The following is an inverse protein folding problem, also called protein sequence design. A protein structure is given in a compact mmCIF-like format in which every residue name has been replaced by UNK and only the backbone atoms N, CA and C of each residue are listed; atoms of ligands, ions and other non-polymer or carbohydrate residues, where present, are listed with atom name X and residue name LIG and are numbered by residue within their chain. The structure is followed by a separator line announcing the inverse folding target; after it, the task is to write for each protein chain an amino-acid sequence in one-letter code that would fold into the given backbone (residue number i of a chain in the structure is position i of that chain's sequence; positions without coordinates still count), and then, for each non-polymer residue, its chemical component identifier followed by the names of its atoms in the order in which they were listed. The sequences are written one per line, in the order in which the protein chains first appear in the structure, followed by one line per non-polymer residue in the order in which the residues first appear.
data_IF_532727914328
#
_entry.id   IF_532727914328
#
_cell.length_a   1.000
_cell.length_b   1.000
_cell.length_c   1.000
_cell.angle_alpha   90.00
_cell.angle_beta   90.00
_cell.angle_gamma   90.00
#
_symmetry.space_group_name_H-M   'P 1'
#
loop_
_entity.id
_entity.type
_entity.pdbx_description
1 polymer ?
#
# COMPACT_ATOMS: atom_id res chain seq x y z
N UNK A 1 0.71 -0.25 27.19
CA UNK A 1 2.43 -0.61 26.67
C UNK A 1 2.14 0.34 25.88
N UNK A 2 2.96 1.26 25.75
CA UNK A 2 3.80 2.52 25.12
C UNK A 2 3.89 2.08 23.67
N UNK A 3 3.13 2.43 22.77
CA UNK A 3 3.21 2.00 21.06
C UNK A 3 4.42 3.27 20.81
N UNK A 4 5.63 2.52 20.73
CA UNK A 4 6.91 2.82 20.61
C UNK A 4 7.03 3.68 19.16
N UNK A 5 6.86 3.37 18.24
CA UNK A 5 6.45 3.77 16.98
C UNK A 5 4.92 3.85 16.65
N UNK A 6 4.52 4.66 16.78
CA UNK A 6 2.85 5.17 16.51
C UNK A 6 3.04 5.05 14.54
N UNK A 7 3.97 6.03 14.58
CA UNK A 7 4.27 6.36 12.82
C UNK A 7 4.61 5.21 11.66
N UNK A 8 4.78 3.96 12.68
CA UNK A 8 4.60 2.39 11.41
C UNK A 8 3.55 2.30 11.06
N UNK A 9 2.21 2.96 12.02
CA UNK A 9 1.33 1.97 11.67
C UNK A 9 0.61 0.74 12.61
N UNK A 10 2.21 -0.14 13.34
CA UNK A 10 2.09 -1.12 13.57
C UNK A 10 0.92 -0.97 13.97
N UNK A 11 0.28 -0.37 15.39
CA UNK A 11 -0.97 -0.52 15.90
C UNK A 11 -1.93 -1.10 15.19
N UNK A 12 -2.34 -0.51 13.79
CA UNK A 12 -3.14 -0.29 12.77
C UNK A 12 -3.47 -2.18 12.77
N UNK A 13 -2.40 -3.01 12.93
CA UNK A 13 -2.09 -4.33 12.88
C UNK A 13 -2.75 -5.51 13.65
N UNK A 14 -3.40 -6.42 13.23
CA UNK A 14 -3.76 -7.41 13.97
C UNK A 14 -3.08 -8.46 14.15
N UNK A 15 -3.18 -9.23 14.73
CA UNK A 15 -2.40 -10.62 15.16
C UNK A 15 -2.84 -12.03 15.23
N UNK A 16 -2.19 -12.83 14.37
CA UNK A 16 -2.72 -14.51 14.17
C UNK A 16 -2.23 -14.86 15.57
N UNK A 17 -3.10 -16.41 15.80
CA UNK A 17 -2.70 -16.73 17.00
C UNK A 17 -1.32 -17.19 17.67
N UNK A 18 -0.09 -17.35 16.43
CA UNK A 18 1.22 -17.47 16.64
C UNK A 18 1.58 -16.02 17.49
N UNK A 19 0.87 -14.72 17.23
CA UNK A 19 1.62 -13.52 17.45
C UNK A 19 1.91 -12.96 15.90
N UNK A 20 1.89 -13.72 15.25
CA UNK A 20 2.47 -12.47 13.83
C UNK A 20 1.52 -11.39 13.28
N UNK A 21 1.98 -10.40 12.81
CA UNK A 21 1.15 -9.45 12.16
C UNK A 21 0.08 -9.23 11.25
N UNK A 22 -0.89 -9.38 11.28
CA UNK A 22 -1.69 -9.51 10.04
C UNK A 22 -2.03 -8.26 9.52
N UNK A 23 -2.26 -7.76 7.92
CA UNK A 23 -2.47 -6.53 7.31
C UNK A 23 -3.73 -6.74 7.32
N UNK A 24 -4.28 -5.26 7.52
CA UNK A 24 -5.73 -4.88 7.95
C UNK A 24 -6.06 -3.30 6.86
N UNK A 25 -7.58 -3.14 6.90
CA UNK A 25 -7.72 -2.14 6.14
C UNK A 25 -7.38 -0.85 6.90
N UNK A 26 -7.56 -0.66 8.20
CA UNK A 26 -6.56 0.39 8.34
C UNK A 26 -5.13 0.88 8.22
N UNK A 27 -4.50 -0.08 8.31
CA UNK A 27 -3.01 -0.52 8.08
C UNK A 27 -2.95 0.00 6.39
N UNK A 28 -3.58 -0.10 5.71
CA UNK A 28 -3.07 -0.21 4.29
C UNK A 28 -3.95 1.12 3.93
N UNK A 29 -4.93 1.84 4.48
CA UNK A 29 -5.66 3.07 4.46
C UNK A 29 -4.64 4.18 5.32
N UNK A 30 -3.52 3.75 6.12
CA UNK A 30 -2.67 4.63 6.86
C UNK A 30 -1.88 4.88 5.64
N UNK A 31 -1.71 3.76 4.52
CA UNK A 31 -0.33 4.17 3.64
C UNK A 31 -1.00 5.48 2.50
N UNK A 32 -1.94 4.95 2.07
CA UNK A 32 -2.95 5.63 1.19
C UNK A 32 -2.92 7.05 1.69
N UNK A 33 -2.98 7.20 3.27
CA UNK A 33 -3.36 8.66 3.46
C UNK A 33 -2.02 9.37 3.32
N UNK A 34 -0.64 8.83 3.19
CA UNK A 34 0.82 9.25 3.31
C UNK A 34 1.03 10.37 2.50
N UNK A 35 1.44 11.82 2.88
CA UNK A 35 1.26 12.77 1.84
C UNK A 35 2.09 12.31 0.70
N UNK A 36 3.23 11.55 0.43
CA UNK A 36 3.84 10.77 -0.86
C UNK A 36 2.68 9.69 -1.89
N UNK A 37 1.74 9.69 -1.54
CA UNK A 37 0.63 9.03 -1.85
C UNK A 37 -0.73 9.79 -1.95
N UNK A 38 -0.73 10.89 -1.67
CA UNK A 38 -1.88 11.87 -2.08
C UNK A 38 -1.55 12.60 -3.42
N UNK A 39 -3.14 12.50 -3.62
CA UNK A 39 -2.39 13.24 -5.58
C UNK A 39 -3.04 14.68 -5.18
N UNK A 40 -1.89 15.13 -5.98
CA UNK A 40 -1.86 16.18 -6.19
C UNK A 40 -3.19 17.23 -6.58
N UNK A 41 -3.09 18.62 -6.58
CA UNK A 41 -4.49 19.37 -6.65
C UNK A 41 -5.25 19.32 -8.19
N UNK A 42 -3.90 19.12 -8.95
CA UNK A 42 -4.02 19.14 -10.48
C UNK A 42 -3.99 17.94 -11.00
N UNK A 43 -4.01 16.70 -9.84
CA UNK A 43 -4.42 15.55 -10.66
C UNK A 43 -5.63 15.24 -11.69
N UNK A 44 -5.31 14.22 -12.16
CA UNK A 44 -6.22 13.67 -12.95
C UNK A 44 -7.70 13.28 -12.18
N UNK A 45 -9.01 13.39 -13.16
CA UNK A 45 -10.21 12.69 -12.20
C UNK A 45 -9.94 11.34 -11.80
N UNK A 46 -8.81 10.20 -13.07
CA UNK A 46 -8.71 9.05 -13.07
C UNK A 46 -7.62 9.09 -11.68
N UNK A 47 -7.15 9.62 -11.15
CA UNK A 47 -6.31 9.06 -10.29
C UNK A 47 -6.84 9.73 -9.03
N UNK A 48 -7.52 10.83 -8.60
CA UNK A 48 -8.18 11.29 -7.44
C UNK A 48 -9.67 10.02 -7.41
N UNK A 49 -10.16 9.83 -8.66
CA UNK A 49 -10.97 8.59 -8.34
C UNK A 49 -10.39 7.13 -7.51
N UNK A 50 -9.43 6.56 -8.04
CA UNK A 50 -8.69 5.73 -8.17
C UNK A 50 -8.08 5.79 -6.52
N UNK A 51 -7.71 6.88 -5.84
CA UNK A 51 -7.12 7.11 -4.76
C UNK A 51 -8.45 7.06 -3.42
N UNK A 52 -9.63 8.00 -3.78
CA UNK A 52 -10.69 7.87 -2.87
C UNK A 52 -11.50 6.28 -3.10
N UNK A 53 -11.61 6.05 -4.01
CA UNK A 53 -12.13 4.42 -4.12
C UNK A 53 -11.51 3.63 -2.88
N UNK A 54 -9.86 3.61 -2.97
CA UNK A 54 -9.05 2.90 -2.36
C UNK A 54 -9.12 2.79 -0.46
N UNK A 55 -9.17 4.67 -0.37
CA UNK A 55 -9.06 5.12 0.68
C UNK A 55 -10.52 4.98 1.54
N UNK A 56 -11.44 5.47 0.98
CA UNK A 56 -13.32 5.12 1.93
C UNK A 56 -13.47 3.95 1.82
N UNK A 57 -13.43 3.42 0.50
CA UNK A 57 -14.17 1.45 0.41
C UNK A 57 -13.77 0.57 0.19
N UNK A 58 -12.95 0.29 -0.20
CA UNK A 58 -12.15 -0.93 0.03
C UNK A 58 -10.40 -0.83 -0.48
N UNK A 59 -9.54 -0.85 0.40
CA UNK A 59 -8.71 -0.41 0.18
C UNK A 59 -7.85 -1.89 -0.49
N UNK A 60 -8.49 -3.56 -0.24
CA UNK A 60 -7.57 -4.32 -0.86
C UNK A 60 -8.11 -4.95 -2.13
N UNK A 61 -9.34 -3.97 -3.02
CA UNK A 61 -9.80 -4.00 -4.05
C UNK A 61 -8.57 -4.30 -5.27
N UNK A 62 -9.09 -5.48 -5.99
CA UNK A 62 -8.26 -5.04 -7.41
C UNK A 62 -8.08 -3.81 -7.99
N UNK A 63 -6.87 -3.72 -8.54
CA UNK A 63 -7.12 -2.44 -9.64
C UNK A 63 -5.97 -3.02 -10.46
N UNK A 64 -7.40 -2.79 -11.72
CA UNK A 64 -6.77 -3.10 -12.90
C UNK A 64 -5.36 -2.15 -13.19
N UNK A 65 -4.72 -2.99 -14.67
CA UNK A 65 -4.07 -2.08 -15.12
C UNK A 65 -4.23 -0.82 -16.16
N UNK A 66 -5.70 -1.45 -16.78
CA UNK A 66 -7.07 0.15 -17.40
C UNK A 66 -6.77 1.25 -15.84
N UNK A 67 -7.05 0.99 -15.29
CA UNK A 67 -7.23 1.71 -14.42
C UNK A 67 -6.12 2.93 -13.88
N UNK A 68 -4.75 2.11 -13.86
CA UNK A 68 -3.67 2.92 -13.55
C UNK A 68 -3.30 3.74 -15.28
N UNK A 69 -3.59 3.11 -16.27
CA UNK A 69 -3.03 3.58 -17.76
C UNK A 69 -4.31 4.45 -17.92
N UNK A 70 -5.08 5.07 -17.30
CA UNK A 70 -6.19 6.23 -17.42
C UNK A 70 -5.51 7.23 -16.62
N UNK A 71 -4.42 7.02 -15.75
CA UNK A 71 -4.24 8.30 -15.37
C UNK A 71 -3.12 9.05 -16.32
N UNK A 72 -3.28 10.51 -16.26
CA UNK A 72 -3.04 11.46 -17.42
C UNK A 72 -0.98 11.34 -17.38
N UNK A 73 -0.95 11.68 -16.00
CA UNK A 73 0.57 11.54 -15.38
C UNK A 73 1.27 10.60 -15.56
N UNK A 74 2.72 10.35 -16.35
CA UNK A 74 3.37 9.40 -16.44
C UNK A 74 3.73 9.04 -15.01
N UNK A 75 4.57 10.18 -14.32
CA UNK A 75 5.06 9.32 -13.14
C UNK A 75 4.24 9.39 -11.86
N UNK A 76 2.84 9.55 -11.99
CA UNK A 76 1.61 8.96 -11.39
C UNK A 76 1.26 7.83 -11.48
N UNK A 77 1.61 7.55 -12.68
CA UNK A 77 1.30 6.01 -13.24
C UNK A 77 2.04 4.81 -12.59
N UNK A 78 3.43 5.38 -12.66
CA UNK A 78 4.75 4.64 -11.73
C UNK A 78 4.66 4.99 -10.77
N UNK A 79 4.34 5.21 -10.04
CA UNK A 79 3.94 5.49 -8.42
C UNK A 79 3.00 4.74 -8.16
N UNK A 80 1.54 4.84 -8.57
CA UNK A 80 0.67 3.42 -8.67
C UNK A 80 1.05 2.22 -8.78
N UNK A 81 1.59 1.88 -9.89
CA UNK A 81 2.10 0.94 -10.05
C UNK A 81 2.98 0.04 -8.99
N UNK A 82 4.11 0.64 -8.76
CA UNK A 82 3.90 -0.08 -7.36
C UNK A 82 3.79 0.34 -6.03
N UNK A 83 2.83 1.26 -5.82
CA UNK A 83 2.12 1.12 -4.88
C UNK A 83 1.30 -0.14 -4.64
N UNK A 84 0.73 0.11 -5.82
CA UNK A 84 -0.18 -1.21 -5.98
C UNK A 84 0.37 -2.48 -5.79
N UNK A 85 1.36 -2.50 -6.65
CA UNK A 85 2.31 -4.26 -6.44
C UNK A 85 2.68 -4.67 -4.97
N UNK A 86 3.33 -3.43 -3.77
CA UNK A 86 3.74 -3.58 -2.73
C UNK A 86 2.51 -3.97 -2.17
N UNK A 87 1.12 -3.16 -2.34
CA UNK A 87 0.11 -4.10 -1.17
C UNK A 87 -0.33 -5.38 -2.24
N UNK A 88 -0.58 -5.73 -3.16
CA UNK A 88 -0.74 -6.82 -3.50
C UNK A 88 0.13 -8.07 -2.80
N UNK A 89 1.18 -7.31 -2.71
CA UNK A 89 2.07 -8.60 -1.71
C UNK A 89 2.26 -8.23 -0.60
N UNK A 90 1.30 -7.61 0.06
CA UNK A 90 1.20 -7.54 1.35
C UNK A 90 0.19 -8.81 1.50
N UNK A 91 -0.87 -8.08 0.54
CA UNK A 91 -2.28 -8.78 0.59
C UNK A 91 -2.00 -10.65 0.53
N UNK A 92 -1.12 -11.31 -0.89
CA UNK A 92 -0.78 -12.37 -0.43
C UNK A 92 0.25 -12.79 0.44
N UNK A 93 0.70 -12.69 1.16
CA UNK A 93 1.45 -13.08 2.71
C UNK A 93 0.80 -13.58 3.48
N UNK A 94 1.06 -14.04 4.07
CA UNK A 94 0.60 -14.72 5.30
C UNK A 94 0.64 -14.03 6.76
N UNK A 95 1.60 -13.09 6.55
CA UNK A 95 1.68 -12.09 7.75
C UNK A 95 2.96 -10.88 7.38
N UNK A 96 2.70 -9.79 7.31
CA UNK A 96 3.94 -8.73 7.30
C UNK A 96 5.48 -9.26 7.37
N UNK A 97 5.70 -9.93 8.38
CA UNK A 97 7.14 -10.30 8.61
C UNK A 97 6.85 -11.36 7.73
N UNK A 98 6.17 -12.09 7.03
CA UNK A 98 6.51 -13.20 6.04
C UNK A 98 6.59 -12.53 4.90
N UNK A 99 6.05 -11.44 4.47
CA UNK A 99 6.25 -10.42 3.17
C UNK A 99 7.47 -9.93 3.16
N UNK A 100 8.11 -9.07 4.26
CA UNK A 100 9.34 -8.32 4.47
C UNK A 100 10.65 -9.85 4.31
N UNK A 101 10.16 -10.25 4.90
CA UNK A 101 11.58 -11.80 4.64
C UNK A 101 11.18 -11.88 3.06
N UNK A 102 10.44 -12.60 2.57
CA UNK A 102 10.44 -12.94 1.14
C UNK A 102 10.92 -11.50 0.11
N UNK A 103 10.79 -10.41 0.38
CA UNK A 103 11.62 -9.00 -0.10
C UNK A 103 12.82 -9.06 -0.27
N UNK A 104 13.14 -9.48 1.26
CA UNK A 104 14.69 -9.26 1.70
C UNK A 104 15.72 -11.01 0.96
N UNK A 105 14.44 -11.63 0.78
CA UNK A 105 15.72 -12.79 0.35
C UNK A 105 15.65 -12.65 -1.17
N UNK A 106 15.23 -11.38 -1.74
CA UNK A 106 15.45 -11.60 -3.28
C UNK A 106 14.21 -10.55 -4.32
N UNK A 107 12.64 -10.78 -3.44
CA UNK A 107 11.85 -10.79 -4.28
C UNK A 107 11.63 -8.95 -4.73
N UNK A 108 12.70 -8.04 -4.00
CA UNK A 108 12.68 -6.37 -3.41
C UNK A 108 12.63 -5.95 -5.13
N UNK A 109 13.37 -6.62 -5.74
CA UNK A 109 13.80 -6.32 -7.25
C UNK A 109 12.66 -4.42 -7.45
N UNK A 110 11.53 -5.58 -7.83
CA UNK A 110 10.52 -4.30 -8.09
C UNK A 110 9.52 -3.84 -7.38
N UNK A 111 10.51 -3.34 -6.12
CA UNK A 111 9.45 -2.17 -5.08
C UNK A 111 10.67 -1.38 -5.40
N UNK A 112 10.27 -0.41 -5.33
CA UNK A 112 10.75 1.06 -4.62
C UNK A 112 11.46 1.52 -3.59
N UNK A 113 12.89 1.68 -3.61
CA UNK A 113 13.23 1.61 -2.11
C UNK A 113 12.30 2.38 -0.98
N UNK A 114 11.76 3.26 -1.44
CA UNK A 114 10.40 3.61 -0.65
C UNK A 114 9.44 3.44 0.14
N UNK A 115 9.30 1.48 -0.16
CA UNK A 115 8.24 0.81 0.70
C UNK A 115 9.24 -0.12 1.48
N UNK A 116 10.67 -0.13 1.42
CA UNK A 116 11.44 -0.77 2.53
C UNK A 116 11.83 -0.04 3.52
#
# INVERSE_FOLDING_TARGET
MIDFWISSGHHLLDRDKAGRLMVTDPFLKAYLARPELLPPEDACAAELRLHHELLMHDPRRPVGNEEIAAIDDPDARENWEFMIAFRNRLLAASSLEACYLELARGSAADIPPLFM
#
